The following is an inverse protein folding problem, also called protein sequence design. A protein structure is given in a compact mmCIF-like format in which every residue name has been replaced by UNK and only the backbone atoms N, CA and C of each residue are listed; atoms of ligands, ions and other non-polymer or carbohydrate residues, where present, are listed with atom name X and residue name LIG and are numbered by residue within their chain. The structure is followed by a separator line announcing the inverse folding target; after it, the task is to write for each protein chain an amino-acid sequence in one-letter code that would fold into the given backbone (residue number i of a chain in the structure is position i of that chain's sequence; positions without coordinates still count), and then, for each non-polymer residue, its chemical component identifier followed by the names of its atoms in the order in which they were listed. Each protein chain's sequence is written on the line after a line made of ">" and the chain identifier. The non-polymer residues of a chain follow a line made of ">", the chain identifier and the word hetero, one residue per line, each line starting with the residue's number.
data_IF_540135198288
#
_entry.id   IF_540135198288
#
_cell.length_a   1.000
_cell.length_b   1.000
_cell.length_c   1.000
_cell.angle_alpha   90.00
_cell.angle_beta   90.00
_cell.angle_gamma   90.00
#
_symmetry.space_group_name_H-M   'P 1'
#
loop_
_entity.id
_entity.type
_entity.pdbx_description
1 polymer ?
#
# COMPACT_ATOMS: atom_id res chain seq x y z
N UNK A 1 1.78 9.43 13.39
CA UNK A 1 1.70 10.45 12.63
C UNK A 1 1.94 10.51 11.26
N UNK A 2 0.47 10.22 11.01
CA UNK A 2 0.38 10.25 9.36
C UNK A 2 0.58 11.65 8.40
N UNK A 3 0.96 11.66 7.30
CA UNK A 3 0.79 12.67 6.52
C UNK A 3 -0.76 13.66 6.36
N UNK A 4 -1.25 14.67 6.60
CA UNK A 4 -1.82 15.51 6.42
C UNK A 4 -2.24 15.64 5.04
N UNK A 5 -1.42 15.62 4.24
CA UNK A 5 -1.32 16.46 3.27
C UNK A 5 -2.37 16.08 2.03
N UNK A 6 -3.15 14.25 2.51
CA UNK A 6 -3.93 14.07 1.61
C UNK A 6 -5.25 13.83 1.72
N UNK A 7 -5.99 13.53 3.63
CA UNK A 7 -7.28 13.25 3.66
C UNK A 7 -7.36 12.21 3.21
N UNK A 8 -8.39 12.46 2.33
CA UNK A 8 -9.58 11.42 1.35
C UNK A 8 -9.58 11.34 -0.21
N UNK A 9 -8.53 12.06 -0.11
CA UNK A 9 -7.91 12.60 -2.28
C UNK A 9 -6.82 11.89 -2.53
N UNK A 10 -7.25 10.42 -2.32
CA UNK A 10 -6.63 9.42 -3.30
C UNK A 10 -6.28 9.83 -4.47
N UNK A 11 -7.10 10.50 -5.64
CA UNK A 11 -6.55 10.42 -6.84
C UNK A 11 -5.24 11.66 -6.92
N UNK A 12 -5.33 12.83 -5.95
CA UNK A 12 -4.66 13.76 -5.94
C UNK A 12 -2.96 12.56 -5.03
N UNK A 13 -2.98 11.97 -4.16
CA UNK A 13 -1.99 11.61 -3.41
C UNK A 13 -0.91 10.17 -4.59
N UNK A 14 -1.95 9.67 -5.77
CA UNK A 14 -1.34 8.50 -6.89
C UNK A 14 -1.04 9.73 -7.83
N UNK A 15 -1.73 10.32 -8.43
CA UNK A 15 -1.33 11.43 -9.43
C UNK A 15 0.26 12.39 -8.32
N UNK A 16 0.10 12.75 -7.34
CA UNK A 16 1.39 13.35 -6.92
C UNK A 16 2.56 11.80 -6.59
N UNK A 17 2.33 11.08 -6.37
CA UNK A 17 3.04 9.74 -6.26
C UNK A 17 3.64 9.47 -7.74
N UNK A 18 2.63 9.44 -8.51
CA UNK A 18 3.24 9.27 -10.28
C UNK A 18 4.30 10.36 -10.87
N UNK A 19 3.83 11.69 -10.64
CA UNK A 19 4.63 12.77 -10.97
C UNK A 19 5.62 13.02 -10.44
N UNK A 20 5.55 13.24 -9.34
CA UNK A 20 6.70 14.14 -7.89
C UNK A 20 7.44 12.92 -7.38
N UNK A 21 6.88 12.53 -6.42
CA UNK A 21 7.43 11.37 -5.04
C UNK A 21 7.82 10.67 -5.37
N UNK A 22 7.63 9.58 -6.56
CA UNK A 22 7.68 8.37 -7.06
C UNK A 22 9.19 8.38 -7.90
N UNK A 23 9.25 9.61 -8.78
CA UNK A 23 10.26 9.98 -8.95
C UNK A 23 11.55 10.76 -8.56
N UNK A 24 11.24 11.11 -7.36
CA UNK A 24 12.16 12.00 -6.51
C UNK A 24 12.68 10.81 -5.88
N UNK A 25 11.65 9.82 -5.23
CA UNK A 25 12.62 8.20 -4.17
C UNK A 25 13.28 7.34 -5.43
N UNK A 26 13.27 7.06 -6.58
CA UNK A 26 13.78 6.64 -7.69
C UNK A 26 15.40 7.29 -7.31
N UNK A 27 15.19 8.35 -7.59
CA UNK A 27 16.17 9.37 -7.80
C UNK A 27 17.79 9.40 -6.75
N UNK A 28 16.70 9.80 -5.52
CA UNK A 28 17.40 9.48 -4.71
C UNK A 28 18.05 8.14 -4.10
N UNK A 29 17.34 7.08 -4.35
CA UNK A 29 17.65 5.80 -4.37
C UNK A 29 18.84 5.49 -5.17
N UNK A 30 18.63 5.22 -6.53
CA UNK A 30 19.91 5.54 -7.45
C UNK A 30 21.29 6.06 -7.13
N UNK A 31 20.63 7.54 -6.55
CA UNK A 31 22.05 8.21 -6.23
C UNK A 31 22.79 7.40 -5.02
N UNK A 32 22.17 6.91 -3.94
CA UNK A 32 22.83 6.27 -2.72
C UNK A 32 23.37 5.12 -3.07
N UNK A 33 22.64 4.34 -4.21
CA UNK A 33 23.39 2.95 -4.67
C UNK A 33 24.45 2.93 -5.23
N UNK A 34 24.87 4.28 -6.01
CA UNK A 34 26.00 4.78 -6.58
C UNK A 34 27.35 4.88 -5.61
N UNK A 35 26.56 5.81 -4.72
CA UNK A 35 27.37 6.52 -3.60
C UNK A 35 27.85 5.50 -2.57
N UNK A 36 27.62 4.11 -2.76
CA UNK A 36 27.74 3.23 -1.36
C UNK A 36 28.06 2.00 -2.13
N UNK A 37 29.77 1.83 -2.44
CA UNK A 37 29.87 0.63 -2.99
C UNK A 37 30.43 -0.32 -1.85
N UNK A 38 30.53 -0.19 -0.43
CA UNK A 38 31.08 -0.22 0.82
C UNK A 38 30.31 -0.67 2.25
N UNK A 39 28.74 -0.52 2.38
CA UNK A 39 28.12 -0.49 3.32
C UNK A 39 26.68 -0.63 3.28
N UNK A 40 26.15 -2.28 3.08
CA UNK A 40 25.17 -3.33 3.48
C UNK A 40 24.70 -2.59 2.30
N UNK A 41 23.81 -3.61 1.74
CA UNK A 41 22.79 -3.94 0.38
C UNK A 41 21.32 -4.03 1.73
N UNK A 42 21.30 -4.22 2.65
CA UNK A 42 19.89 -4.08 3.29
C UNK A 42 19.32 -3.16 3.45
N UNK A 43 19.60 -1.85 3.18
CA UNK A 43 18.64 -0.58 2.93
C UNK A 43 18.13 -0.10 1.71
N UNK A 44 18.23 -0.80 0.62
CA UNK A 44 17.79 -0.06 -1.08
C UNK A 44 16.69 -0.57 -0.53
N UNK A 45 15.94 0.57 -1.15
CA UNK A 45 14.35 0.49 -1.36
C UNK A 45 13.54 0.93 0.06
N UNK A 46 14.35 1.25 1.24
CA UNK A 46 13.51 1.40 2.47
C UNK A 46 12.32 2.66 2.18
N UNK A 47 13.15 4.05 1.39
CA UNK A 47 12.11 4.68 1.13
C UNK A 47 10.96 4.83 0.28
N UNK A 48 10.85 4.02 -0.81
CA UNK A 48 10.42 3.23 -1.45
C UNK A 48 9.03 2.85 -1.17
N UNK A 49 9.60 1.61 -0.13
CA UNK A 49 8.68 0.90 0.84
C UNK A 49 7.66 2.26 2.05
N UNK A 50 8.31 2.70 2.48
CA UNK A 50 7.94 3.83 3.51
C UNK A 50 6.61 4.50 2.41
N UNK A 51 7.09 5.20 1.26
CA UNK A 51 6.19 5.74 0.57
C UNK A 51 4.71 5.22 0.12
N UNK A 52 5.23 3.71 -0.38
CA UNK A 52 3.76 3.12 -0.29
C UNK A 52 3.48 2.49 0.90
N UNK A 53 3.49 2.50 1.93
CA UNK A 53 2.85 2.31 3.29
C UNK A 53 2.12 4.08 3.44
N UNK A 54 3.00 5.05 2.96
CA UNK A 54 2.03 6.14 3.06
C UNK A 54 0.70 6.17 2.14
N UNK A 55 1.12 5.75 0.64
CA UNK A 55 -0.48 5.41 0.03
C UNK A 55 -0.99 4.51 0.53
N UNK A 56 -0.98 3.44 0.96
CA UNK A 56 -1.87 2.52 1.94
C UNK A 56 -2.92 3.17 2.41
N UNK A 57 -1.96 4.06 3.87
CA UNK A 57 -2.58 4.36 4.86
C UNK A 57 -3.92 5.36 4.19
N UNK A 58 -3.67 6.17 2.89
CA UNK A 58 -4.34 7.17 2.17
C UNK A 58 -5.31 6.43 1.63
N UNK A 59 -5.28 5.09 1.23
CA UNK A 59 -6.35 4.60 0.79
C UNK A 59 -7.32 3.62 1.82
N UNK A 60 -6.62 3.56 2.98
CA UNK A 60 -7.36 3.35 4.15
C UNK A 60 -8.63 4.19 4.56
N UNK A 61 -8.05 5.23 4.60
CA UNK A 61 -8.94 6.17 4.90
C UNK A 61 -9.71 6.82 4.13
N UNK A 62 -9.69 6.68 3.08
CA UNK A 62 -10.49 6.86 2.05
C UNK A 62 -11.59 5.64 1.93
N UNK A 63 -10.95 4.68 2.53
CA UNK A 63 -12.18 3.28 2.16
C UNK A 63 -12.16 2.59 1.23
N UNK A 64 -11.04 2.69 -0.05
CA UNK A 64 -10.65 2.41 -1.61
C UNK A 64 -9.56 1.02 -1.35
N UNK A 65 -10.14 -0.06 -1.09
CA UNK A 65 -9.16 -0.98 -0.92
C UNK A 65 -9.05 -1.67 -2.40
N UNK A 66 -9.69 -1.78 -3.45
CA UNK A 66 -9.47 -1.54 -4.71
C UNK A 66 -8.20 -1.02 -4.92
N UNK A 67 -8.33 0.44 -4.78
CA UNK A 67 -7.04 1.31 -5.09
C UNK A 67 -5.77 0.56 -4.18
N UNK A 68 -5.84 0.12 -3.35
CA UNK A 68 -4.89 -0.65 -1.96
C UNK A 68 -4.37 -1.41 -2.84
N UNK A 69 -5.15 -2.96 -3.57
CA UNK A 69 -4.76 -3.76 -4.44
C UNK A 69 -3.79 -3.40 -5.59
N UNK A 70 -4.41 -2.55 -6.26
CA UNK A 70 -3.72 -1.99 -7.30
C UNK A 70 -2.26 -1.48 -7.24
N UNK A 71 -2.29 -0.50 -5.82
CA UNK A 71 -0.68 -0.63 -5.28
C UNK A 71 0.51 -1.59 -4.97
N UNK A 72 -0.60 -2.95 -4.34
CA UNK A 72 0.14 -4.23 -4.14
C UNK A 72 0.96 -4.85 -5.64
N UNK A 73 0.20 -4.61 -6.17
CA UNK A 73 0.40 -5.33 -8.04
C UNK A 73 1.59 -3.71 -8.20
N UNK A 74 1.46 -2.32 -8.14
CA UNK A 74 2.62 -1.53 -8.68
C UNK A 74 4.10 -1.89 -8.05
N UNK A 75 3.28 -2.81 -6.45
CA UNK A 75 5.14 -2.87 -5.77
C UNK A 75 5.45 -4.15 -6.58
N UNK A 76 4.70 -5.26 -6.68
CA UNK A 76 5.18 -6.21 -7.40
C UNK A 76 5.81 -5.97 -8.77
N UNK A 77 5.27 -5.27 -9.24
CA UNK A 77 6.29 -4.81 -10.89
C UNK A 77 7.58 -3.75 -10.32
N UNK A 78 7.74 -3.77 -9.31
CA UNK A 78 8.95 -2.64 -8.49
C UNK A 78 9.41 -3.60 -8.62
N UNK A 79 9.71 -4.76 -8.02
CA UNK A 79 10.57 -5.94 -7.56
C UNK A 79 10.17 -5.89 -5.74
N UNK A 80 9.53 -5.21 -5.50
CA UNK A 80 8.60 -5.14 -4.18
C UNK A 80 7.85 -6.06 -3.28
N UNK A 81 7.98 -6.29 -2.28
CA UNK A 81 6.64 -7.42 -2.37
C UNK A 81 5.57 -6.68 -1.22
N UNK A 82 4.05 -6.81 -1.04
CA UNK A 82 3.29 -5.63 -0.55
C UNK A 82 3.40 -7.38 0.88
N UNK A 83 3.71 -6.64 2.19
CA UNK A 83 3.44 -7.23 3.36
C UNK A 83 2.79 -6.98 4.60
N UNK A 84 2.58 -7.55 5.45
CA UNK A 84 1.45 -7.72 6.50
C UNK A 84 1.70 -6.16 7.08
N UNK A 85 2.96 -5.17 6.87
CA UNK A 85 3.08 -3.68 7.38
C UNK A 85 2.19 -3.08 6.24
N UNK A 86 2.58 -3.34 5.25
CA UNK A 86 1.19 -2.52 3.86
C UNK A 86 -0.14 -2.57 4.60
N UNK A 87 -0.70 -4.22 4.72
CA UNK A 87 -1.65 -4.00 5.30
C UNK A 87 -2.36 -3.41 6.65
N UNK A 88 -1.32 -3.52 7.55
CA UNK A 88 -1.19 -2.55 8.70
C UNK A 88 -1.51 -1.36 8.78
N UNK A 89 -0.70 -0.51 7.81
CA UNK A 89 -1.00 0.81 7.47
C UNK A 89 -2.43 0.91 6.83
N UNK A 90 -2.85 0.08 5.64
CA UNK A 90 -3.97 0.33 5.29
C UNK A 90 -5.52 0.45 6.77
N UNK A 91 -5.35 -0.69 7.25
CA UNK A 91 -6.04 -1.02 8.66
C UNK A 91 -6.21 0.15 9.54
N UNK A 92 -4.82 1.43 9.87
CA UNK A 92 -4.65 1.96 10.30
C UNK A 92 -5.42 3.65 9.89
N UNK A 93 -5.59 3.67 8.90
CA UNK A 93 -6.23 4.57 8.00
C UNK A 93 -7.37 4.67 7.75
N UNK A 94 -7.91 3.24 7.66
CA UNK A 94 -9.29 2.87 7.96
C UNK A 94 -9.73 3.22 9.19
N UNK A 95 -9.11 3.08 10.28
CA UNK A 95 -9.14 3.02 11.57
C UNK A 95 -9.61 4.57 12.18
N UNK A 96 -8.78 5.56 11.32
CA UNK A 96 -8.80 6.82 11.59
C UNK A 96 -10.03 7.53 11.01
N UNK A 97 -10.77 6.93 9.73
CA UNK A 97 -11.72 7.46 9.17
C UNK A 97 -12.89 7.02 9.72
N UNK A 98 -12.80 6.03 10.66
CA UNK A 98 -14.54 5.57 11.60
C UNK A 98 -14.24 6.56 12.60
N UNK A 99 -13.29 7.39 13.11
CA UNK A 99 -13.52 8.33 14.37
C UNK A 99 -13.96 9.50 14.17
N UNK A 100 -13.99 9.99 13.01
CA UNK A 100 -14.89 10.97 12.90
C UNK A 100 -16.32 11.36 13.17
N UNK A 101 -16.76 12.33 13.87
CA UNK A 101 -17.75 12.54 14.13
C UNK A 101 -18.68 11.61 13.11
N UNK A 102 -20.31 11.06 13.48
CA UNK A 102 -21.48 10.75 12.73
C UNK A 102 -22.81 11.33 12.79
N UNK A 103 -22.89 12.61 12.44
CA UNK A 103 -23.98 12.92 12.59
C UNK A 103 -25.24 12.56 11.56
N UNK A 104 -24.53 11.69 10.16
CA UNK A 104 -25.14 11.63 9.19
C UNK A 104 -25.44 10.07 9.13
N UNK A 105 -25.36 8.93 9.70
CA UNK A 105 -25.59 7.59 9.33
C UNK A 105 -26.50 6.83 9.00
N UNK A 106 -28.15 7.33 8.78
CA UNK A 106 -28.83 6.98 8.56
C UNK A 106 -30.02 6.85 7.61
N UNK A 107 -29.41 6.91 6.52
CA UNK A 107 -29.79 6.92 4.97
C UNK A 107 -29.01 6.11 4.13
N UNK A 108 -28.63 4.78 4.37
CA UNK A 108 -27.90 4.19 3.62
C UNK A 108 -28.64 3.61 2.17
N UNK A 109 -28.18 4.02 1.15
CA UNK A 109 -28.86 3.48 -0.34
C UNK A 109 -28.46 2.41 -0.45
N UNK A 110 -29.29 1.34 -0.98
CA UNK A 110 -29.14 0.21 -1.56
C UNK A 110 -27.95 0.07 -2.57
N UNK A 111 -27.40 1.08 -3.29
CA UNK A 111 -26.24 1.42 -3.95
C UNK A 111 -25.29 1.26 -2.57
N UNK A 112 -25.33 2.35 -1.84
CA UNK A 112 -24.03 2.16 -0.62
C UNK A 112 -23.83 0.76 -0.30
N UNK A 113 -25.16 -0.47 -0.05
CA UNK A 113 -24.77 -1.96 0.52
C UNK A 113 -24.13 -2.38 -0.83
N UNK A 114 -24.37 -2.43 -1.85
CA UNK A 114 -23.34 -2.88 -2.90
C UNK A 114 -22.01 -2.70 -2.98
N UNK A 115 -21.69 -1.09 -2.75
CA UNK A 115 -20.71 -0.93 -3.00
C UNK A 115 -19.80 -1.46 -1.72
N UNK A 116 -20.56 -1.59 -0.53
CA UNK A 116 -19.65 -2.12 0.61
C UNK A 116 -19.46 -3.46 0.55
N UNK A 117 -20.25 -4.21 -0.46
CA UNK A 117 -19.81 -5.66 -0.49
C UNK A 117 -19.05 -5.89 -0.85
N UNK A 118 -19.05 -5.14 -2.12
CA UNK A 118 -17.75 -4.85 -3.52
C UNK A 118 -16.24 -4.22 -2.49
N UNK A 119 -16.27 -3.74 -2.01
CA UNK A 119 -15.27 -3.30 -0.87
C UNK A 119 -14.22 -3.98 0.21
N UNK A 120 -15.71 -5.15 0.58
CA UNK A 120 -15.30 -6.04 1.32
C UNK A 120 -14.32 -7.40 0.62
N UNK A 121 -14.97 -7.55 -0.87
CA UNK A 121 -14.20 -8.62 -1.33
C UNK A 121 -12.87 -7.98 -1.95
N UNK A 122 -12.39 -6.84 -1.74
CA UNK A 122 -11.40 -6.18 -2.35
C UNK A 122 -10.32 -6.39 -0.90
N UNK A 123 -11.25 -6.04 0.51
CA UNK A 123 -10.35 -6.30 1.11
C UNK A 123 -10.09 -7.71 1.73
N UNK A 124 -10.30 -8.40 1.27
CA UNK A 124 -10.49 -9.98 1.57
C UNK A 124 -9.31 -10.56 0.12
N UNK A 125 -9.22 -9.68 -0.61
CA UNK A 125 -8.05 -9.81 -1.78
C UNK A 125 -7.13 -9.31 -1.29
N UNK A 126 -7.00 -8.39 -0.72
CA UNK A 126 -5.69 -7.15 -0.26
C UNK A 126 -5.27 -8.03 0.57
N UNK A 127 -5.95 -8.46 1.79
CA UNK A 127 -5.13 -9.17 2.99
C UNK A 127 -4.85 -10.71 2.38
N UNK A 128 -5.27 -11.36 1.30
CA UNK A 128 -4.72 -12.59 0.65
C UNK A 128 -3.07 -12.12 -0.10
N UNK A 129 -3.34 -10.89 -0.36
CA UNK A 129 -1.85 -10.36 -1.29
C UNK A 129 -0.73 -9.91 -0.36
N UNK A 130 -1.09 -9.48 1.01
CA UNK A 130 -0.39 -8.83 1.77
C UNK A 130 -0.18 -9.84 2.76
N UNK A 131 -0.81 -11.33 2.53
CA UNK A 131 -0.29 -12.36 3.69
C UNK A 131 0.48 -13.64 2.69
N UNK A 132 0.37 -13.43 1.36
CA UNK A 132 1.48 -14.23 0.91
C UNK A 132 2.86 -14.55 1.22
N UNK A 133 3.40 -13.92 1.74
CA UNK A 133 5.21 -13.83 1.96
C UNK A 133 5.01 -13.95 3.48
N UNK A 134 4.01 -13.82 4.40
CA UNK A 134 4.45 -14.47 5.63
C UNK A 134 5.63 -15.87 5.61
N UNK A 135 6.77 -15.04 6.42
CA UNK A 135 7.56 -16.39 6.86
C UNK A 135 7.22 -17.15 7.46
N UNK A 136 6.30 -17.40 7.98
CA UNK A 136 5.47 -18.25 8.84
C UNK A 136 4.60 -18.77 8.12
N UNK A 137 4.51 -18.67 6.94
CA UNK A 137 3.06 -19.29 6.09
C UNK A 137 4.09 -20.57 5.48
N UNK A 138 3.59 -21.95 6.52
CA UNK A 138 4.68 -23.39 6.05
C UNK A 138 3.56 -23.49 4.90
N UNK A 139 3.00 -23.21 4.13
CA UNK A 139 2.10 -23.82 3.01
C UNK A 139 3.02 -23.69 1.96
N UNK A 140 3.88 -22.58 1.92
CA UNK A 140 4.93 -22.11 0.94
C UNK A 140 6.50 -22.27 0.75
N UNK A 141 6.52 -23.10 1.77
CA UNK A 141 7.76 -23.18 2.47
C UNK A 141 8.53 -24.06 0.93
N UNK A 142 8.32 -24.23 0.09
CA UNK A 142 9.05 -24.55 -0.55
C UNK A 142 8.82 -24.22 -1.98
N UNK A 143 8.10 -23.01 -2.78
CA UNK A 143 7.97 -22.29 -3.60
C UNK A 143 9.52 -21.41 -4.05
N UNK A 144 10.00 -22.13 -4.98
CA UNK A 144 11.12 -21.22 -5.28
C UNK A 144 10.83 -20.05 -6.08
N UNK A 145 11.09 -18.67 -5.36
CA UNK A 145 11.10 -17.38 -6.05
C UNK A 145 11.28 -16.87 -7.70
N UNK A 146 10.71 -17.86 -8.88
CA UNK A 146 11.65 -17.32 -9.85
C UNK A 146 11.92 -16.16 -10.17
N UNK A 147 12.53 -15.52 -9.93
CA UNK A 147 13.28 -14.27 -9.97
C UNK A 147 13.39 -14.08 -11.83
N UNK A 148 12.80 -13.67 -13.19
CA UNK A 148 13.23 -13.59 -14.34
C UNK A 148 13.50 -12.33 -14.23
N UNK A 149 14.86 -12.72 -14.60
CA UNK A 149 15.55 -11.64 -15.17
C UNK A 149 15.76 -10.90 -16.59
N UNK A 150 14.94 -9.77 -16.94
CA UNK A 150 14.79 -9.73 -18.79
C UNK A 150 16.04 -8.69 -18.69
#
# INVERSE_FOLDING_TARGET
>A
SGCPCFQDDIEGAIQMWKTEIGQAVRVYERRRSQEKQTVSRRRDGQNIIAAYHGLFHVCGRANRPDMALRLVYAMAKEGMDASETSLNCYMAGKGEASKEPRDEKEKRSLKDKSLAILAEQYESLLTIECSKYSKNDRRRFGEKTVRIIL
#
